data_IF_055484155718
#
_entry.id   IF_055484155718
#
_cell.length_a   1.000
_cell.length_b   1.000
_cell.length_c   1.000
_cell.angle_alpha   90.00
_cell.angle_beta   90.00
_cell.angle_gamma   90.00
#
_symmetry.space_group_name_H-M   'P 1'
#
loop_
_entity.id
_entity.type
_entity.pdbx_description
1 polymer ?
#
# COMPACT_ATOMS: atom_id res chain seq x y z
N UNK A 1 58.44 -7.28 -5.04
CA UNK A 1 57.49 -6.92 -4.27
C UNK A 1 56.16 -6.52 -5.02
N UNK A 2 55.06 -7.34 -4.90
CA UNK A 2 54.04 -7.36 -5.61
C UNK A 2 53.02 -6.82 -4.66
N UNK A 3 52.30 -5.65 -4.31
CA UNK A 3 51.32 -5.36 -3.16
C UNK A 3 50.08 -5.37 -4.35
N UNK A 4 49.06 -6.18 -3.36
CA UNK A 4 47.76 -7.20 -3.48
C UNK A 4 46.61 -5.87 -2.51
N UNK A 5 46.36 -5.34 -3.64
CA UNK A 5 45.19 -4.18 -3.35
C UNK A 5 43.44 -5.58 -3.40
N UNK A 6 42.90 -5.71 -2.10
CA UNK A 6 42.11 -6.49 -1.58
C UNK A 6 41.13 -6.51 -0.25
N UNK A 7 41.22 -4.89 -0.19
CA UNK A 7 40.17 -4.31 0.66
C UNK A 7 38.71 -4.10 0.91
N UNK A 8 38.22 -5.49 0.72
CA UNK A 8 36.88 -5.89 0.69
C UNK A 8 36.13 -5.56 2.19
N UNK A 9 35.69 -4.46 2.58
CA UNK A 9 35.10 -3.96 3.89
C UNK A 9 33.97 -5.01 3.82
N UNK A 10 33.91 -6.12 4.99
CA UNK A 10 32.92 -6.99 5.17
C UNK A 10 32.31 -5.95 6.37
N UNK A 11 31.24 -5.31 6.03
CA UNK A 11 30.54 -4.64 6.90
C UNK A 11 29.87 -5.83 8.18
N UNK A 12 29.99 -5.84 9.18
CA UNK A 12 29.77 -6.75 10.15
C UNK A 12 28.07 -6.88 10.21
N UNK A 13 27.44 -7.99 9.74
CA UNK A 13 25.79 -8.06 10.09
C UNK A 13 25.36 -7.25 11.59
N UNK A 14 26.28 -7.36 12.58
CA UNK A 14 26.11 -7.16 14.10
C UNK A 14 25.74 -5.42 14.23
N UNK A 15 26.46 -4.79 13.40
CA UNK A 15 26.58 -3.19 13.17
C UNK A 15 25.03 -2.44 12.69
N UNK A 16 24.53 -3.68 12.03
CA UNK A 16 23.05 -3.15 11.79
C UNK A 16 21.76 -3.03 12.62
N UNK A 17 22.11 -4.19 14.08
CA UNK A 17 21.05 -4.14 14.98
C UNK A 17 21.12 -2.40 15.54
N UNK A 18 21.73 -1.59 15.52
CA UNK A 18 21.58 -0.98 16.04
C UNK A 18 21.24 1.01 15.69
N UNK A 19 21.45 0.81 14.02
CA UNK A 19 20.90 2.17 13.31
C UNK A 19 19.45 2.58 13.42
N UNK A 20 19.55 3.82 14.05
CA UNK A 20 17.82 4.64 14.09
C UNK A 20 17.59 4.31 12.55
N UNK A 21 16.62 3.84 11.81
CA UNK A 21 16.48 4.18 10.59
C UNK A 21 15.83 5.13 9.94
N UNK A 22 16.21 5.96 9.30
CA UNK A 22 16.22 7.44 8.39
C UNK A 22 14.57 7.31 7.36
N UNK A 23 13.67 7.93 7.41
CA UNK A 23 12.75 7.99 6.12
C UNK A 23 12.28 8.97 6.07
N UNK A 24 11.58 9.09 4.74
CA UNK A 24 10.95 9.86 3.62
C UNK A 24 9.68 9.66 3.78
N UNK A 25 8.76 10.88 3.52
CA UNK A 25 7.28 10.75 3.28
C UNK A 25 6.81 11.63 1.78
N UNK A 26 5.97 10.75 1.35
CA UNK A 26 4.86 11.81 0.13
C UNK A 26 3.91 11.45 0.13
N UNK A 27 3.07 12.30 -0.07
CA UNK A 27 1.61 12.58 0.54
C UNK A 27 0.91 13.05 -1.08
N UNK A 28 0.60 12.40 -1.82
CA UNK A 28 -0.40 12.79 -3.26
C UNK A 28 -1.47 13.57 -2.16
N UNK A 29 -1.66 14.90 -2.77
CA UNK A 29 -3.31 15.33 -2.42
C UNK A 29 -3.90 16.24 -3.34
N UNK A 30 -4.80 16.29 -3.41
CA UNK A 30 -5.64 16.66 -4.72
C UNK A 30 -7.54 17.04 -4.01
N UNK A 31 -7.60 18.24 -3.50
CA UNK A 31 -9.02 18.89 -2.99
C UNK A 31 -8.95 18.17 -1.54
N UNK A 32 -7.77 18.87 -0.55
CA UNK A 32 -7.95 18.06 0.76
C UNK A 32 -8.14 18.95 2.09
N UNK A 33 -8.50 20.34 1.08
CA UNK A 33 -9.06 21.00 2.55
C UNK A 33 -9.63 20.53 3.68
N UNK A 34 -10.28 19.94 4.01
CA UNK A 34 -11.03 18.89 4.73
C UNK A 34 -10.34 18.43 6.03
N UNK A 35 -9.44 17.52 4.93
CA UNK A 35 -8.17 16.49 6.24
C UNK A 35 -7.24 17.03 6.74
N UNK A 36 -6.22 17.75 5.34
CA UNK A 36 -4.97 17.55 4.85
C UNK A 36 -3.73 18.34 6.12
N UNK A 37 -4.91 19.43 6.91
CA UNK A 37 -4.51 20.01 8.60
C UNK A 37 -4.08 18.81 9.29
N UNK A 38 -5.31 18.21 9.41
CA UNK A 38 -5.11 16.43 10.53
C UNK A 38 -3.97 15.47 10.37
N UNK A 39 -3.67 15.42 9.27
CA UNK A 39 -2.90 15.11 8.48
C UNK A 39 -1.58 15.20 8.93
N UNK A 40 -1.28 16.65 8.52
CA UNK A 40 0.27 17.21 8.91
C UNK A 40 0.42 17.27 10.50
N UNK A 41 -0.83 17.80 11.07
CA UNK A 41 -0.47 18.16 12.91
C UNK A 41 -0.05 16.48 13.00
N UNK A 42 -0.74 15.15 12.64
CA UNK A 42 -0.59 14.10 13.34
C UNK A 42 0.78 13.88 13.14
N UNK A 43 1.25 13.85 12.11
CA UNK A 43 2.61 13.25 11.40
C UNK A 43 3.99 14.67 12.08
N UNK A 44 3.44 15.70 12.52
CA UNK A 44 4.51 16.51 13.06
C UNK A 44 4.49 16.25 14.65
N UNK A 45 2.97 16.01 15.21
CA UNK A 45 3.53 15.08 16.76
C UNK A 45 3.82 13.55 16.97
N UNK A 46 4.52 13.12 15.82
CA UNK A 46 4.87 11.98 15.66
C UNK A 46 6.90 12.06 16.57
N UNK A 47 6.83 10.90 17.51
CA UNK A 47 8.79 10.85 18.03
C UNK A 47 9.49 10.71 17.31
N UNK A 48 9.72 10.42 15.92
CA UNK A 48 10.51 10.37 15.01
C UNK A 48 9.83 10.69 13.77
N UNK A 49 10.23 12.25 13.36
CA UNK A 49 10.23 12.64 12.19
C UNK A 49 11.14 12.76 11.11
N UNK A 50 10.33 12.52 9.61
CA UNK A 50 11.44 12.22 8.37
C UNK A 50 11.94 13.19 7.78
N UNK A 51 13.02 12.77 7.40
CA UNK A 51 14.29 13.43 6.92
C UNK A 51 13.44 14.66 5.55
N UNK A 52 12.82 14.18 5.40
CA UNK A 52 11.66 15.11 4.57
C UNK A 52 10.38 14.27 4.30
N UNK A 53 9.50 15.54 4.23
CA UNK A 53 8.07 15.29 3.61
C UNK A 53 7.62 16.36 2.79
N UNK A 54 7.69 15.62 0.91
CA UNK A 54 6.86 16.01 0.02
C UNK A 54 5.35 16.00 0.07
N UNK A 55 4.95 17.29 0.11
CA UNK A 55 3.20 16.89 -0.03
C UNK A 55 3.35 17.81 -1.51
N UNK A 56 2.85 16.92 -2.38
CA UNK A 56 2.19 16.96 -3.44
C UNK A 56 0.83 17.75 -3.73
N UNK A 57 0.39 18.78 -4.22
CA UNK A 57 -0.81 19.60 -4.67
C UNK A 57 -0.61 19.23 -6.20
N UNK A 58 -1.65 17.74 -6.55
CA UNK A 58 -1.81 17.72 -7.89
C UNK A 58 -3.29 18.32 -8.44
N UNK A 59 -2.69 19.49 -8.50
CA UNK A 59 -4.13 20.42 -9.23
C UNK A 59 -5.34 20.77 -8.26
N UNK A 60 -4.91 20.62 -6.87
CA UNK A 60 -5.98 21.39 -5.89
C UNK A 60 -6.45 22.95 -6.45
N UNK A 61 -8.01 22.90 -5.99
CA UNK A 61 -8.53 24.25 -6.71
C UNK A 61 -9.48 24.77 -5.07
N UNK A 62 -9.10 24.17 -4.29
CA UNK A 62 -9.21 24.20 -2.42
C UNK A 62 -8.46 24.82 -1.87
N UNK A 63 -8.33 25.15 -0.37
CA UNK A 63 -7.59 25.97 0.12
C UNK A 63 -6.19 24.95 0.65
N UNK A 64 -5.94 23.55 -0.08
CA UNK A 64 -5.38 22.71 0.29
C UNK A 64 -4.21 23.17 0.08
N UNK A 65 -4.13 23.87 -0.94
CA UNK A 65 -2.28 24.20 -1.18
C UNK A 65 -2.02 25.42 -0.12
N UNK A 66 -3.08 26.60 0.11
CA UNK A 66 -2.90 27.78 1.68
C UNK A 66 -2.58 27.35 3.07
N UNK A 67 -3.37 25.71 2.94
CA UNK A 67 -3.17 25.27 4.27
C UNK A 67 -1.44 24.56 4.81
N UNK A 68 -0.99 23.94 3.47
CA UNK A 68 -0.12 23.09 3.54
C UNK A 68 1.25 24.33 3.64
N UNK A 69 1.00 25.38 2.93
CA UNK A 69 2.04 26.46 3.19
C UNK A 69 2.36 27.41 4.39
N UNK A 70 1.20 27.08 5.05
CA UNK A 70 1.41 28.03 6.55
C UNK A 70 2.40 26.79 7.66
N UNK A 71 2.49 25.39 6.87
CA UNK A 71 3.52 24.06 7.86
C UNK A 71 4.86 24.26 7.26
N UNK A 72 4.88 24.22 5.98
CA UNK A 72 5.89 24.56 5.16
C UNK A 72 7.26 25.98 5.68
N UNK A 73 5.96 27.25 6.03
CA UNK A 73 7.09 27.89 6.77
C UNK A 73 7.75 27.43 8.74
N UNK A 74 6.90 26.51 8.81
CA UNK A 74 7.35 26.30 9.86
C UNK A 74 8.16 25.28 10.29
N UNK A 75 8.53 24.83 9.37
CA UNK A 75 8.74 23.18 9.56
C UNK A 75 9.83 23.29 7.76
N UNK A 76 11.56 22.97 8.07
CA UNK A 76 11.64 23.31 6.74
C UNK A 76 12.05 21.73 6.07
N UNK A 77 11.50 20.77 6.97
CA UNK A 77 11.80 19.17 6.72
C UNK A 77 10.11 18.82 5.78
N UNK A 78 9.71 19.75 5.66
CA UNK A 78 7.73 19.91 4.65
C UNK A 78 8.19 20.41 3.48
N UNK A 79 7.69 20.25 2.20
CA UNK A 79 8.03 20.56 1.65
C UNK A 79 6.17 20.79 0.12
N UNK A 80 6.16 21.64 0.01
CA UNK A 80 4.95 21.56 -0.69
C UNK A 80 5.14 21.69 -2.50
N UNK A 81 4.99 20.50 -3.48
CA UNK A 81 5.47 20.44 -5.02
C UNK A 81 3.87 20.60 -5.62
N UNK A 82 3.44 22.24 -5.99
CA UNK A 82 2.54 21.88 -6.82
C UNK A 82 2.40 21.55 -8.36
N UNK A 83 1.72 20.44 -8.86
CA UNK A 83 1.47 20.43 -9.78
C UNK A 83 0.27 20.74 -10.85
N UNK A 84 0.41 21.11 -11.63
CA UNK A 84 -0.29 21.76 -12.85
C UNK A 84 -1.86 21.28 -12.72
N UNK A 85 -2.83 21.82 -12.89
CA UNK A 85 -4.33 21.65 -12.66
C UNK A 85 -4.46 20.63 -13.67
N UNK A 86 -5.09 19.42 -13.82
CA UNK A 86 -5.71 18.49 -14.76
C UNK A 86 -6.95 18.52 -14.90
N UNK A 87 -7.84 18.12 -16.17
CA UNK A 87 -9.24 18.23 -16.19
C UNK A 87 -9.47 16.48 -16.23
N UNK A 88 -8.97 15.58 -15.89
CA UNK A 88 -9.38 14.21 -15.66
C UNK A 88 -8.56 13.69 -14.41
N UNK A 89 -9.65 12.83 -13.26
CA UNK A 89 -9.62 12.80 -12.06
C UNK A 89 -9.41 11.00 -12.23
N UNK A 90 -7.84 10.72 -12.46
CA UNK A 90 -7.89 9.03 -12.56
C UNK A 90 -6.74 8.72 -11.30
N UNK A 91 -7.03 7.13 -10.74
CA UNK A 91 -5.70 6.53 -10.08
C UNK A 91 -4.26 7.27 -10.86
N UNK A 92 -4.06 6.60 -11.76
CA UNK A 92 -2.31 7.13 -12.24
C UNK A 92 -2.03 8.05 -12.15
N UNK A 93 -3.07 9.30 -12.28
CA UNK A 93 -2.54 10.77 -11.29
C UNK A 93 -1.83 11.20 -9.89
N UNK A 94 -2.11 9.85 -8.78
CA UNK A 94 -1.69 9.72 -7.74
C UNK A 94 0.15 8.92 -7.44
N UNK A 95 0.31 8.34 -9.22
CA UNK A 95 1.59 8.17 -9.56
C UNK A 95 2.24 9.14 -10.05
N UNK A 96 2.10 9.85 -10.30
CA UNK A 96 2.60 10.92 -11.31
C UNK A 96 2.99 12.11 -10.03
N UNK A 97 2.17 12.40 -9.39
CA UNK A 97 2.26 12.99 -8.06
C UNK A 97 3.22 12.53 -7.11
N UNK A 98 3.24 11.50 -7.14
CA UNK A 98 4.26 10.54 -6.15
C UNK A 98 5.33 10.60 -6.65
N UNK A 99 5.42 10.17 -8.06
CA UNK A 99 6.84 10.07 -8.74
C UNK A 99 7.58 11.58 -9.12
N UNK A 100 6.63 13.03 -8.86
CA UNK A 100 7.42 14.05 -8.70
C UNK A 100 8.04 14.52 -7.68
N UNK A 101 7.27 13.54 -6.30
CA UNK A 101 7.71 13.85 -5.35
C UNK A 101 9.32 13.07 -5.12
N UNK A 102 8.99 12.17 -5.53
CA UNK A 102 10.18 10.96 -5.11
C UNK A 102 11.26 11.46 -6.08
N UNK A 103 11.19 12.25 -7.06
CA UNK A 103 12.08 12.62 -7.67
C UNK A 103 13.43 13.72 -6.74
N UNK A 104 12.56 14.37 -5.70
CA UNK A 104 12.72 15.26 -5.05
C UNK A 104 14.04 14.89 -4.14
N UNK A 105 13.25 13.63 -3.47
CA UNK A 105 13.88 12.76 -2.22
C UNK A 105 15.02 11.74 -2.71
N UNK A 106 15.05 11.22 -4.08
CA UNK A 106 15.64 10.14 -3.80
C UNK A 106 16.83 9.97 -3.70
N UNK A 107 17.94 11.51 -4.05
CA UNK A 107 19.44 11.27 -3.87
C UNK A 107 19.32 11.42 -2.06
N UNK A 108 18.29 11.87 -1.24
CA UNK A 108 19.12 11.76 0.26
C UNK A 108 19.51 10.53 0.83
N UNK A 109 19.79 10.17 1.79
CA UNK A 109 20.40 9.21 2.36
C UNK A 109 19.12 8.58 3.67
N UNK A 110 18.08 7.99 2.87
CA UNK A 110 17.23 7.36 3.52
C UNK A 110 17.05 5.84 3.51
N UNK A 111 16.48 5.05 4.62
CA UNK A 111 16.48 3.64 4.89
C UNK A 111 14.85 3.43 4.45
N UNK A 112 14.01 4.25 4.52
CA UNK A 112 12.38 4.04 4.77
C UNK A 112 11.75 4.61 3.59
N UNK A 113 10.80 4.44 2.40
CA UNK A 113 9.80 5.83 1.60
C UNK A 113 8.86 5.40 2.17
N UNK A 114 7.78 6.33 2.58
CA UNK A 114 6.46 6.35 2.78
C UNK A 114 5.44 6.92 1.66
N UNK A 115 4.76 6.08 1.95
CA UNK A 115 3.44 6.98 0.53
C UNK A 115 2.16 7.10 1.84
N UNK A 116 1.90 8.13 2.27
CA UNK A 116 0.83 8.40 3.17
C UNK A 116 -0.12 9.22 2.06
N UNK A 117 -1.79 9.07 2.88
CA UNK A 117 -3.17 9.94 1.92
C UNK A 117 -3.57 11.07 3.01
N UNK A 118 -3.36 12.06 2.28
CA UNK A 118 -3.61 13.67 2.85
C UNK A 118 -5.07 13.54 3.42
N UNK A 119 -5.62 12.09 3.45
CA UNK A 119 -6.40 12.57 4.55
C UNK A 119 -6.38 11.06 5.62
N UNK A 120 -5.53 10.95 6.08
CA UNK A 120 -4.79 9.46 7.03
C UNK A 120 -4.45 10.79 8.17
N UNK A 121 -4.74 10.26 9.61
CA UNK A 121 -3.89 10.63 10.48
C UNK A 121 -3.64 9.90 11.80
N UNK A 122 -2.81 10.03 12.74
CA UNK A 122 -1.82 9.56 14.01
C UNK A 122 -2.45 9.57 14.76
N UNK A 123 -3.33 8.57 15.84
CA UNK A 123 -3.38 9.25 17.57
C UNK A 123 -2.21 8.47 18.24
N UNK A 124 -1.13 7.76 17.88
CA UNK A 124 -0.11 7.35 18.20
C UNK A 124 0.91 8.14 17.79
N UNK A 125 1.91 8.70 19.08
CA UNK A 125 2.73 9.66 18.64
C UNK A 125 3.67 8.86 18.60
N UNK A 126 4.27 7.42 18.48
CA UNK A 126 5.05 6.57 18.13
C UNK A 126 5.03 5.52 17.13
N UNK A 127 3.86 6.09 16.14
CA UNK A 127 3.04 5.39 15.35
C UNK A 127 4.54 4.99 14.00
N UNK A 128 5.66 5.95 13.74
CA UNK A 128 6.31 5.90 12.73
C UNK A 128 7.60 4.78 13.60
N UNK A 129 8.05 5.33 14.91
CA UNK A 129 9.13 4.74 15.34
C UNK A 129 8.83 2.97 15.25
N UNK A 130 7.28 2.73 16.00
CA UNK A 130 6.85 1.38 15.97
C UNK A 130 7.21 0.79 14.67
N UNK A 131 6.92 1.23 13.55
CA UNK A 131 7.30 0.61 12.03
C UNK A 131 8.76 0.72 11.82
N UNK A 132 9.18 1.59 11.75
CA UNK A 132 10.50 1.38 11.92
C UNK A 132 11.31 0.49 12.54
N UNK A 133 11.20 0.13 13.98
CA UNK A 133 11.38 -1.00 14.63
C UNK A 133 11.13 -2.54 14.09
N UNK A 134 10.01 -2.48 13.37
CA UNK A 134 9.90 -3.69 12.84
C UNK A 134 10.84 -4.16 11.67
N UNK A 135 11.11 -3.14 11.09
CA UNK A 135 11.78 -3.13 9.74
C UNK A 135 13.25 -3.28 10.36
N UNK A 136 14.07 -2.70 11.21
CA UNK A 136 15.03 -2.89 11.77
C UNK A 136 15.30 -4.56 12.15
N UNK A 137 14.05 -5.23 12.80
CA UNK A 137 14.26 -6.57 13.18
C UNK A 137 14.18 -7.42 12.42
N UNK A 138 13.70 -6.74 10.85
CA UNK A 138 13.51 -8.02 9.78
C UNK A 138 14.21 -7.09 8.67
N UNK A 139 15.19 -7.63 8.49
CA UNK A 139 15.83 -7.16 7.10
C UNK A 139 15.20 -7.47 5.74
N UNK A 140 14.37 -8.56 5.55
CA UNK A 140 13.45 -8.98 4.63
C UNK A 140 12.06 -8.75 4.70
N UNK A 141 11.73 -7.85 5.30
CA UNK A 141 10.79 -6.95 4.73
C UNK A 141 10.80 -5.43 4.67
N UNK A 142 9.78 -5.60 3.55
CA UNK A 142 10.35 -4.91 1.85
C UNK A 142 9.11 -4.26 2.56
N UNK A 143 7.99 -4.28 2.86
CA UNK A 143 6.65 -3.56 2.66
C UNK A 143 6.24 -3.42 4.26
N UNK A 144 6.06 -2.52 5.17
CA UNK A 144 4.89 -2.45 6.02
C UNK A 144 3.82 -1.47 6.05
N UNK A 145 2.69 -1.70 7.04
CA UNK A 145 1.96 -0.85 7.31
C UNK A 145 0.67 -1.14 8.36
N UNK A 146 -0.23 -0.41 9.23
CA UNK A 146 -1.35 -0.69 9.64
C UNK A 146 -2.60 -1.32 9.23
N UNK A 147 -3.45 -1.94 9.75
CA UNK A 147 -4.98 -1.48 9.24
C UNK A 147 -5.20 -0.11 9.68
N UNK A 148 -6.58 0.77 9.43
CA UNK A 148 -7.30 1.56 9.27
C UNK A 148 -8.39 1.72 9.67
N UNK A 149 -8.88 2.50 10.29
CA UNK A 149 -10.02 2.65 10.54
C UNK A 149 -10.81 3.99 10.01
N UNK A 150 -11.99 3.57 10.03
CA UNK A 150 -13.27 4.74 9.70
C UNK A 150 -14.25 4.64 10.33
N UNK A 151 -14.29 6.10 11.14
CA UNK A 151 -15.18 6.00 12.34
C UNK A 151 -15.49 4.75 13.37
N UNK A 152 -16.04 4.21 13.48
CA UNK A 152 -16.67 2.98 14.31
C UNK A 152 -15.96 1.67 13.91
N UNK A 153 -15.81 1.69 12.15
CA UNK A 153 -15.71 0.68 11.21
C UNK A 153 -13.90 0.18 11.36
N UNK A 154 -14.20 -0.93 11.74
CA UNK A 154 -12.58 -1.51 11.79
C UNK A 154 -12.41 -2.75 10.63
N UNK A 155 -11.18 -2.69 10.13
CA UNK A 155 -11.11 -3.61 9.34
C UNK A 155 -11.06 -5.32 10.05
N UNK A 156 -11.79 -5.93 9.35
CA UNK A 156 -11.83 -7.41 10.04
C UNK A 156 -10.67 -8.55 9.27
N UNK A 157 -9.60 -8.47 9.86
CA UNK A 157 -7.86 -9.09 9.65
C UNK A 157 -8.08 -10.68 9.97
N UNK A 158 -9.11 -11.21 10.71
CA UNK A 158 -9.37 -12.26 10.20
C UNK A 158 -9.75 -13.42 8.83
N UNK A 159 -10.08 -12.28 8.01
CA UNK A 159 -10.39 -12.64 6.81
C UNK A 159 -9.27 -11.65 5.81
N UNK A 160 -8.94 -10.89 6.55
CA UNK A 160 -7.94 -10.09 5.42
C UNK A 160 -6.70 -11.02 5.63
N UNK A 161 -5.49 -10.81 4.91
CA UNK A 161 -4.21 -11.13 4.78
C UNK A 161 -3.23 -10.33 5.66
N UNK A 162 -2.52 -10.83 6.55
CA UNK A 162 -1.55 -9.55 6.59
C UNK A 162 -0.45 -9.16 6.03
N UNK A 163 -0.43 -10.08 4.90
CA UNK A 163 0.93 -9.95 4.23
C UNK A 163 0.00 -8.49 2.67
N UNK A 164 -1.21 -8.29 2.75
CA UNK A 164 -1.91 -7.42 2.28
C UNK A 164 -1.29 -5.69 3.01
N UNK A 165 -0.44 -4.79 2.52
CA UNK A 165 -0.62 -3.67 3.34
C UNK A 165 -1.87 -2.21 2.61
N UNK A 166 -2.43 -1.51 3.49
CA UNK A 166 -3.26 -0.97 2.71
C UNK A 166 -2.52 0.48 2.13
N UNK A 167 -2.82 0.95 1.00
CA UNK A 167 -2.51 2.19 0.46
C UNK A 167 -3.00 3.40 1.21
N UNK A 168 -3.31 3.21 2.58
CA UNK A 168 -3.56 4.52 3.43
C UNK A 168 -2.26 5.12 3.76
N UNK A 169 -1.34 4.23 4.03
CA UNK A 169 0.05 4.54 4.71
C UNK A 169 0.73 3.03 4.40
N UNK A 170 1.80 2.87 3.13
CA UNK A 170 2.38 1.96 2.91
C UNK A 170 4.02 2.66 3.77
N UNK A 171 4.98 1.81 3.97
CA UNK A 171 6.11 2.32 3.96
C UNK A 171 7.29 1.09 3.89
N UNK A 172 8.05 1.59 2.36
CA UNK A 172 8.78 0.93 1.73
C UNK A 172 10.45 0.59 2.60
N UNK A 173 11.08 -0.78 2.39
CA UNK A 173 12.15 -0.61 2.12
C UNK A 173 12.85 0.32 1.02
N UNK A 174 13.86 1.04 1.29
CA UNK A 174 14.39 1.56 -0.14
C UNK A 174 14.62 1.03 -1.56
N UNK A 175 15.67 0.09 -0.65
CA UNK A 175 16.12 -1.65 -1.66
C UNK A 175 14.61 -1.95 -2.35
N UNK A 176 13.53 -2.25 -1.83
CA UNK A 176 12.62 -3.27 -1.78
C UNK A 176 11.86 -2.17 -2.45
N UNK A 177 11.49 -1.06 -2.76
CA UNK A 177 11.07 0.00 -3.77
C UNK A 177 11.57 0.38 -4.89
N UNK A 178 12.81 0.33 -5.00
CA UNK A 178 14.01 0.32 -6.00
C UNK A 178 13.82 -0.57 -6.45
N UNK A 179 13.84 -1.94 -6.00
CA UNK A 179 13.52 -3.39 -6.93
C UNK A 179 12.52 -3.61 -7.75
N UNK A 180 11.37 -3.17 -7.30
CA UNK A 180 9.74 -3.48 -7.60
C UNK A 180 9.89 -2.54 -8.87
N UNK A 181 10.71 -1.25 -9.29
CA UNK A 181 10.42 -0.05 -9.70
C UNK A 181 9.87 1.10 -9.30
N UNK A 182 9.39 1.32 -8.41
CA UNK A 182 8.16 2.23 -7.30
C UNK A 182 6.72 2.09 -8.21
N UNK A 183 5.94 2.97 -7.94
CA UNK A 183 4.33 2.54 -7.92
C UNK A 183 4.36 2.43 -9.71
N UNK A 184 3.61 1.44 -10.31
CA UNK A 184 2.35 1.32 -11.59
C UNK A 184 1.34 2.24 -11.58
N UNK A 185 1.19 3.37 -12.56
CA UNK A 185 0.22 4.30 -13.09
C UNK A 185 -0.40 3.29 -13.69
N UNK A 186 -1.94 3.19 -12.94
CA UNK A 186 -2.66 2.17 -13.33
C UNK A 186 -4.04 2.95 -13.22
N UNK A 187 -4.66 3.04 -13.98
CA UNK A 187 -5.87 4.39 -14.41
C UNK A 187 -7.29 3.64 -13.59
N UNK A 188 -7.51 2.41 -13.46
CA UNK A 188 -8.19 1.85 -12.79
C UNK A 188 -8.35 1.26 -11.11
N UNK A 189 -6.91 2.10 -10.58
CA UNK A 189 -6.56 1.78 -9.43
C UNK A 189 -5.85 0.36 -9.02
N UNK A 190 -5.96 -0.02 -7.91
CA UNK A 190 -5.25 -0.79 -7.64
C UNK A 190 -3.36 -0.95 -7.25
N UNK A 191 -3.04 0.41 -7.15
CA UNK A 191 -1.49 0.94 -7.46
C UNK A 191 -1.14 0.24 -6.43
N UNK A 192 -1.43 0.47 -4.40
CA UNK A 192 -0.79 -0.24 -3.73
C UNK A 192 -0.50 -1.86 -3.80
N UNK A 193 -1.73 -2.18 -4.03
CA UNK A 193 -1.91 -3.82 -4.49
C UNK A 193 -1.05 -4.28 -5.27
N UNK A 194 -0.61 -3.71 -6.17
CA UNK A 194 0.09 -4.14 -7.16
C UNK A 194 1.87 -3.98 -6.88
N UNK A 195 2.11 -3.09 -6.18
CA UNK A 195 3.51 -2.79 -5.50
C UNK A 195 3.77 -3.51 -3.99
N UNK A 196 2.73 -3.90 -3.47
CA UNK A 196 2.82 -4.74 -2.32
C UNK A 196 2.88 -6.23 -2.89
N UNK A 197 2.43 -6.84 -3.83
CA UNK A 197 2.32 -8.23 -4.85
C UNK A 197 3.74 -8.52 -5.74
N UNK A 198 4.26 -6.91 -6.27
CA UNK A 198 5.39 -7.18 -6.65
C UNK A 198 6.57 -7.63 -6.13
N UNK A 199 6.85 -6.73 -4.76
CA UNK A 199 7.26 -6.74 -3.70
C UNK A 199 7.36 -8.13 -3.20
N UNK A 200 5.93 -9.20 -3.25
CA UNK A 200 6.65 -10.60 -2.46
C UNK A 200 7.14 -11.28 -4.18
N UNK A 201 6.86 -10.93 -5.32
CA UNK A 201 7.47 -11.79 -6.32
C UNK A 201 8.84 -11.21 -6.55
N UNK A 202 9.16 -9.86 -6.05
CA UNK A 202 10.89 -10.40 -5.63
C UNK A 202 11.62 -10.49 -4.50
N UNK A 203 10.44 -11.29 -3.90
CA UNK A 203 11.38 -12.26 -2.80
C UNK A 203 10.66 -11.56 -1.05
N UNK A 204 10.35 -10.35 -1.64
CA UNK A 204 10.30 -9.34 0.01
C UNK A 204 9.00 -9.79 0.69
N UNK A 205 9.01 -9.61 1.96
CA UNK A 205 8.00 -9.83 2.80
C UNK A 205 7.54 -8.41 2.89
N UNK A 206 6.09 -9.15 2.90
CA UNK A 206 5.21 -7.70 3.16
C UNK A 206 4.56 -7.47 4.15
N UNK A 207 4.26 -7.10 5.48
CA UNK A 207 3.35 -7.52 6.51
C UNK A 207 2.78 -5.72 7.21
N UNK A 208 0.99 -6.29 7.26
CA UNK A 208 0.50 -5.18 8.34
C UNK A 208 0.18 -5.66 9.82
N UNK A 209 0.88 -4.63 10.48
CA UNK A 209 1.11 -4.95 11.70
C UNK A 209 -0.57 -3.96 12.27
N UNK A 210 -0.77 -5.37 13.41
CA UNK A 210 -2.40 -4.76 14.08
C UNK A 210 -2.41 -4.60 15.14
N UNK A 211 -0.74 -4.26 15.59
CA UNK A 211 -1.07 -3.56 17.12
C UNK A 211 -0.91 -2.22 16.94
N UNK A 212 -1.11 -1.49 15.87
CA UNK A 212 -1.63 0.10 15.67
C UNK A 212 -2.07 0.17 14.96
N UNK A 213 -3.29 0.84 14.62
CA UNK A 213 -3.74 1.69 13.21
C UNK A 213 -3.48 2.92 13.31
N UNK A 214 -3.96 3.73 12.10
CA UNK A 214 -4.06 4.79 11.35
C UNK A 214 -5.70 5.05 11.57
N UNK A 215 -6.11 6.46 11.32
CA UNK A 215 -7.64 6.80 10.90
C UNK A 215 -7.94 7.16 9.88
N UNK A 216 -8.85 6.58 8.77
CA UNK A 216 -8.98 7.37 7.58
C UNK A 216 -10.15 8.26 7.87
N UNK A 217 -10.20 9.55 7.56
CA UNK A 217 -10.60 10.55 7.71
C UNK A 217 -12.28 10.47 6.45
N UNK A 218 -11.90 10.26 5.34
CA UNK A 218 -12.81 10.09 3.95
C UNK A 218 -13.34 8.57 4.40
N UNK A 219 -14.98 8.52 4.42
CA UNK A 219 -14.84 7.28 3.93
C UNK A 219 -15.26 6.88 2.81
N UNK A 220 -15.09 5.36 2.88
CA UNK A 220 -14.58 5.21 1.30
C UNK A 220 -16.20 4.22 1.17
N UNK A 221 -16.47 5.28 -0.09
CA UNK A 221 -17.72 4.46 -0.65
C UNK A 221 -18.77 5.39 -0.85
N UNK A 222 -18.71 6.61 0.04
CA UNK A 222 -19.54 7.23 0.44
C UNK A 222 -20.47 8.47 -0.61
N UNK A 223 -19.33 8.40 -1.91
CA UNK A 223 -19.98 8.75 -3.56
C UNK A 223 -21.65 7.53 -3.25
N UNK A 224 -22.73 8.33 -3.47
CA UNK A 224 -24.48 8.01 -3.57
C UNK A 224 -24.66 6.46 -4.95
N UNK A 225 -23.05 5.85 -4.73
CA UNK A 225 -23.55 4.88 -6.01
C UNK A 225 -23.99 3.74 -5.39
N UNK A 226 -25.32 3.11 -5.94
CA UNK A 226 -25.71 1.96 -5.38
C UNK A 226 -24.72 0.69 -4.87
N UNK A 227 -24.56 0.42 -4.25
CA UNK A 227 -23.81 -0.52 -3.27
C UNK A 227 -23.61 -1.89 -4.16
N UNK A 228 -24.75 -1.93 -5.11
CA UNK A 228 -24.51 -3.51 -6.26
C UNK A 228 -23.71 -3.04 -7.38
N UNK A 229 -23.47 -1.84 -8.00
CA UNK A 229 -23.23 -1.23 -8.68
C UNK A 229 -21.96 -1.06 -8.10
N UNK A 230 -21.37 -0.63 -6.85
CA UNK A 230 -19.84 -0.94 -6.80
C UNK A 230 -19.69 -2.04 -6.35
N UNK A 231 -20.36 -3.13 -5.93
CA UNK A 231 -20.11 -4.44 -6.29
C UNK A 231 -19.66 -5.21 -6.99
N UNK A 232 -20.60 -4.72 -7.95
CA UNK A 232 -20.45 -5.66 -9.77
C UNK A 232 -18.93 -4.89 -10.08
N UNK A 233 -18.50 -3.71 -9.87
CA UNK A 233 -17.54 -2.87 -10.35
C UNK A 233 -16.14 -3.26 -9.74
N UNK A 234 -16.55 -3.59 -8.46
CA UNK A 234 -15.20 -4.31 -7.76
C UNK A 234 -14.39 -5.80 -8.69
N UNK A 235 -15.97 -6.78 -8.86
CA UNK A 235 -16.01 -8.00 -9.43
C UNK A 235 -14.96 -8.17 -10.71
N UNK A 236 -15.80 -6.34 -11.56
CA UNK A 236 -15.42 -6.46 -12.79
C UNK A 236 -13.67 -6.16 -13.17
N UNK A 237 -13.33 -5.28 -12.07
CA UNK A 237 -11.90 -4.94 -11.95
C UNK A 237 -11.40 -6.25 -11.35
N UNK A 238 -11.68 -6.64 -10.74
CA UNK A 238 -10.90 -8.32 -10.27
C UNK A 238 -10.14 -9.34 -11.59
N UNK A 239 -11.37 -9.61 -12.95
CA UNK A 239 -10.68 -10.08 -13.57
C UNK A 239 -9.02 -9.79 -14.34
N UNK A 240 -9.19 -8.25 -15.09
CA UNK A 240 -8.11 -8.16 -15.33
C UNK A 240 -6.81 -7.48 -14.78
N UNK A 241 -7.08 -7.68 -13.22
CA UNK A 241 -5.60 -7.84 -11.96
C UNK A 241 -5.65 -8.87 -11.74
N UNK A 242 -6.02 -10.49 -12.78
CA UNK A 242 -5.47 -11.54 -12.21
C UNK A 242 -6.00 -12.10 -11.16
N UNK A 243 -7.13 -11.93 -10.99
CA UNK A 243 -7.40 -12.86 -9.98
C UNK A 243 -7.84 -14.35 -10.23
N UNK A 244 -7.77 -15.27 -9.33
CA UNK A 244 -7.71 -16.91 -9.75
C UNK A 244 -9.44 -17.04 -9.69
N UNK A 245 -10.17 -17.53 -10.87
CA UNK A 245 -11.67 -17.76 -10.51
C UNK A 245 -12.50 -18.76 -9.53
N UNK A 246 -11.06 -19.42 -8.86
CA UNK A 246 -11.81 -20.24 -8.13
C UNK A 246 -12.08 -18.97 -6.73
N UNK A 247 -10.56 -18.56 -6.27
CA UNK A 247 -10.74 -17.51 -5.45
C UNK A 247 -11.93 -16.41 -5.67
N UNK A 248 -12.31 -16.07 -7.02
CA UNK A 248 -13.08 -15.05 -6.88
C UNK A 248 -14.69 -15.96 -6.40
N UNK A 249 -14.72 -17.02 -6.79
CA UNK A 249 -16.12 -17.98 -6.38
C UNK A 249 -15.94 -18.05 -4.46
N UNK A 250 -14.78 -18.73 -4.00
CA UNK A 250 -15.01 -18.06 -2.65
C UNK A 250 -15.36 -17.01 -2.13
N UNK A 251 -14.91 -15.93 -2.36
CA UNK A 251 -14.95 -14.19 -2.39
C UNK A 251 -16.48 -14.16 -2.42
N UNK A 252 -16.75 -14.45 -3.74
CA UNK A 252 -17.86 -13.96 -3.95
C UNK A 252 -19.05 -14.70 -2.89
N UNK A 253 -19.08 -16.55 -2.41
CA UNK A 253 -19.70 -17.07 -1.61
C UNK A 253 -19.15 -16.56 -0.12
N UNK A 254 -18.69 -16.18 0.56
CA UNK A 254 -18.07 -15.01 1.52
C UNK A 254 -19.11 -13.72 0.93
N UNK A 255 -18.71 -13.38 0.21
CA UNK A 255 -19.55 -11.52 0.29
C UNK A 255 -21.30 -12.00 0.85
N UNK A 256 -21.45 -13.26 0.13
CA UNK A 256 -23.16 -13.60 0.37
C UNK A 256 -23.62 -13.45 1.62
N UNK A 257 -22.82 -13.42 2.65
CA UNK A 257 -22.49 -13.91 4.15
C UNK A 257 -22.58 -13.00 4.84
N UNK A 258 -22.33 -10.98 3.69
CA UNK A 258 -22.09 -9.78 4.47
C UNK A 258 -22.97 -9.00 3.39
N UNK A 259 -23.90 -7.66 3.72
CA UNK A 259 -24.85 -6.70 3.21
C UNK A 259 -24.05 -6.36 2.22
N UNK A 260 -24.72 -6.43 1.08
CA UNK A 260 -26.20 -6.72 0.64
C UNK A 260 -25.75 -8.30 0.66
N UNK A 261 -26.30 -8.94 1.52
CA UNK A 261 -26.60 -10.50 1.50
C UNK A 261 -26.17 -11.22 0.25
N UNK A 262 -26.78 -12.41 0.15
CA UNK A 262 -26.53 -12.98 -1.22
C UNK A 262 -26.68 -12.07 -2.47
N UNK A 263 -27.30 -11.07 -2.62
CA UNK A 263 -26.93 -10.25 -3.89
C UNK A 263 -25.51 -9.65 -4.02
N UNK A 264 -24.97 -9.83 -2.78
CA UNK A 264 -23.62 -8.60 -3.33
C UNK A 264 -22.77 -9.82 -3.69
N UNK A 265 -23.08 -11.28 -3.61
CA UNK A 265 -22.27 -12.10 -3.90
C UNK A 265 -22.19 -12.79 -5.30
N UNK A 266 -23.59 -12.62 -5.47
CA UNK A 266 -23.65 -12.59 -6.88
C UNK A 266 -23.55 -11.44 -8.00
N UNK A 267 -23.63 -10.24 -7.70
CA UNK A 267 -23.09 -9.20 -8.26
C UNK A 267 -21.69 -9.02 -8.41
N UNK A 268 -20.90 -9.33 -7.37
CA UNK A 268 -19.55 -9.35 -7.28
C UNK A 268 -18.82 -10.76 -8.39
N UNK A 269 -19.68 -11.83 -8.51
CA UNK A 269 -19.48 -12.97 -9.60
C UNK A 269 -19.77 -12.24 -10.97
N UNK A 270 -20.78 -11.92 -10.79
CA UNK A 270 -21.23 -11.23 -12.57
C UNK A 270 -20.97 -10.26 -12.83
N UNK A 271 -19.74 -9.51 -12.02
CA UNK A 271 -19.13 -8.56 -12.36
C UNK A 271 -17.43 -9.01 -13.37
N UNK A 272 -17.77 -9.99 -12.83
CA UNK A 272 -15.90 -11.05 -12.79
C UNK A 272 -16.40 -11.36 -14.17
N UNK A 273 -17.17 -12.46 -14.10
CA UNK A 273 -17.58 -13.12 -15.60
C UNK A 273 -17.93 -12.19 -16.99
N UNK A 274 -18.40 -10.89 -15.83
CA UNK A 274 -18.37 -9.97 -17.45
C UNK A 274 -17.55 -9.54 -17.82
N UNK A 275 -16.57 -9.31 -17.45
CA UNK A 275 -15.09 -8.55 -17.95
C UNK A 275 -14.39 -9.83 -18.41
N UNK A 276 -14.84 -11.06 -17.84
CA UNK A 276 -14.08 -12.41 -18.54
C UNK A 276 -14.38 -12.16 -20.11
N UNK A 277 -15.97 -12.52 -20.58
CA UNK A 277 -16.58 -12.29 -21.66
C UNK A 277 -16.31 -11.19 -22.66
N UNK A 278 -16.04 -10.12 -21.86
CA UNK A 278 -15.37 -8.98 -22.60
C UNK A 278 -14.12 -8.72 -22.82
N UNK A 279 -13.60 -10.24 -22.38
CA UNK A 279 -11.99 -10.18 -22.43
C UNK A 279 -11.06 -8.96 -22.30
N UNK A 280 -11.57 -8.44 -20.94
CA UNK A 280 -11.09 -7.27 -21.08
C UNK A 280 -9.29 -6.97 -20.70
N UNK A 281 -9.01 -6.30 -21.52
CA UNK A 281 -7.19 -6.54 -21.49
C UNK A 281 -6.32 -6.15 -19.85
N UNK A 282 -5.23 -7.58 -19.91
CA UNK A 282 -4.52 -7.13 -18.64
C UNK A 282 -3.93 -5.99 -18.45
N UNK A 283 -3.82 -5.45 -17.50
CA UNK A 283 -3.06 -3.79 -17.52
C UNK A 283 -1.54 -4.08 -16.79
N UNK A 284 -1.61 -5.74 -16.47
CA UNK A 284 -0.56 -6.05 -15.53
C UNK A 284 0.27 -6.97 -16.30
N UNK A 285 1.37 -6.96 -15.80
CA UNK A 285 2.54 -8.33 -16.72
C UNK A 285 1.92 -9.92 -16.35
N UNK A 286 1.69 -10.93 -17.03
CA UNK A 286 1.47 -12.20 -16.99
C UNK A 286 2.10 -12.95 -16.00
N UNK A 287 3.51 -12.39 -15.98
CA UNK A 287 4.18 -12.84 -14.39
C UNK A 287 3.54 -12.34 -13.42
N UNK A 288 2.87 -11.31 -12.97
CA UNK A 288 2.65 -10.97 -11.93
C UNK A 288 0.85 -11.77 -12.01
N UNK A 289 0.31 -11.87 -13.20
CA UNK A 289 -0.68 -12.79 -12.80
C UNK A 289 -0.50 -14.41 -12.12
N UNK A 290 0.38 -14.96 -12.47
CA UNK A 290 0.85 -16.13 -12.49
C UNK A 290 1.16 -16.05 -10.74
N UNK A 291 1.87 -15.50 -10.54
CA UNK A 291 2.39 -15.40 -8.94
C UNK A 291 1.09 -14.93 -8.31
N UNK A 292 0.38 -14.15 -8.57
CA UNK A 292 -0.88 -13.36 -7.91
C UNK A 292 -2.09 -15.03 -7.53
N UNK A 293 -2.47 -15.49 -8.83
CA UNK A 293 -2.94 -16.45 -8.77
C UNK A 293 -2.28 -18.13 -7.88
N UNK A 294 -1.35 -18.22 -8.43
CA UNK A 294 0.10 -19.11 -7.25
C UNK A 294 -0.43 -19.07 -5.60
N UNK A 295 -0.37 -17.93 -5.42
CA UNK A 295 -0.31 -17.44 -4.10
C UNK A 295 -1.95 -17.05 -3.63
N UNK A 296 -2.99 -17.45 -4.18
CA UNK A 296 -3.55 -17.28 -3.59
C UNK A 296 -4.97 -18.58 -3.94
N UNK A 297 -3.96 -19.51 -4.48
CA UNK A 297 -4.36 -20.88 -4.60
C UNK A 297 -3.84 -21.73 -3.48
N UNK A 298 -2.42 -21.35 -2.74
CA UNK A 298 -1.61 -21.54 -2.01
C UNK A 298 -2.54 -21.09 -0.28
N UNK A 299 -3.23 -19.83 -0.52
CA UNK A 299 -3.92 -19.10 0.48
C UNK A 299 -5.28 -20.03 0.66
N UNK A 300 -6.27 -20.33 -0.27
CA UNK A 300 -7.29 -20.94 0.00
C UNK A 300 -6.84 -22.82 0.41
N UNK A 301 -5.54 -23.35 -0.05
CA UNK A 301 -5.03 -24.50 0.45
C UNK A 301 -5.01 -24.41 1.92
N UNK A 302 -4.32 -23.27 2.14
CA UNK A 302 -4.04 -23.51 3.83
C UNK A 302 -5.39 -23.06 4.52
N UNK A 303 -6.38 -22.30 3.76
CA UNK A 303 -7.72 -22.40 4.72
C UNK A 303 -8.25 -23.50 4.82
N UNK A 304 -8.23 -24.05 3.73
CA UNK A 304 -9.00 -25.57 3.99
C UNK A 304 -8.62 -26.30 5.13
N UNK A 305 -6.89 -26.72 4.77
CA UNK A 305 -6.24 -27.70 5.33
C UNK A 305 -7.02 -27.52 6.77
N UNK A 306 -6.44 -26.00 7.49
CA UNK A 306 -7.22 -25.57 8.59
C UNK A 306 -8.23 -25.70 9.15
N UNK A 307 -9.25 -25.71 8.37
CA UNK A 307 -10.61 -25.79 8.49
C UNK A 307 -10.76 -27.57 8.40
N UNK A 308 -10.58 -28.27 8.00
CA UNK A 308 -10.04 -29.38 7.74
C UNK A 308 -9.27 -30.32 8.80
N UNK A 309 -8.62 -29.58 9.97
CA UNK A 309 -7.67 -30.07 10.62
C UNK A 309 -6.64 -31.20 9.61
N UNK A 310 -5.99 -30.75 8.77
CA UNK A 310 -5.32 -31.24 8.59
C UNK A 310 -3.88 -31.15 8.35
N UNK A 311 -2.76 -31.51 8.26
CA UNK A 311 -1.27 -30.90 8.63
C UNK A 311 -1.14 -29.87 7.49
N UNK A 312 -0.55 -28.65 8.09
CA UNK A 312 -0.10 -27.48 7.76
C UNK A 312 1.25 -27.45 6.97
N UNK A 313 2.07 -28.06 5.91
CA UNK A 313 3.21 -28.19 5.43
C UNK A 313 3.97 -26.26 5.49
N UNK A 314 5.06 -26.64 6.23
CA UNK A 314 5.70 -25.05 6.05
C UNK A 314 5.98 -25.35 4.94
N UNK A 315 6.40 -23.66 4.16
CA UNK A 315 7.00 -23.51 2.91
C UNK A 315 8.37 -24.05 2.70
N UNK A 316 8.86 -24.63 1.98
CA UNK A 316 10.16 -24.86 1.47
C UNK A 316 10.72 -23.39 1.33
N UNK A 317 11.61 -23.42 1.71
CA UNK A 317 12.26 -21.77 1.32
C UNK A 317 12.92 -21.87 -0.27
N UNK A 318 13.63 -23.15 -0.86
CA UNK A 318 13.87 -23.12 -2.06
C UNK A 318 12.86 -23.48 -2.99
N UNK A 319 11.36 -23.61 -3.01
CA UNK A 319 10.59 -23.56 -4.49
C UNK A 319 10.72 -22.16 -4.89
N UNK A 320 10.84 -22.25 -6.45
CA UNK A 320 10.51 -20.34 -6.59
C UNK A 320 8.94 -20.28 -7.18
N UNK A 321 8.36 -19.01 -6.44
CA UNK A 321 7.28 -18.67 -6.90
C UNK A 321 6.37 -19.00 -8.09
#
# INVERSE_FOLDING_TARGET
MKGDPTGASSTNPEDEKGKNLSYVLITPARNEEAFIEQTIKSVIGQTILPLKWVIVSDGSTDDTDEIVKKYVTLHSWIELLQMPERAERHFAGKVHAFNAAFAKVKELDYNIIGSLDADISFDDPDYFDFLLKKFAQDPELGVAGTPFREGDVQYDYRFSRKEHVSGACQLFRRECFESIGGYVPLKAGAIDLTAVVTARMKGWKTETFTEKFCMHHRRMGTAKANILLATFKSGYGDYPMGVHPIWQLCRSIYQMSRKPMIVGGIFLMAGYLWAMLKRVPTPISMEFVHFRRKEQMRWLNEYFRKALRLPIYPRQKDEPL
#
